data_IF_995164403029
#
_entry.id   IF_995164403029
#
_cell.length_a   1.000
_cell.length_b   1.000
_cell.length_c   1.000
_cell.angle_alpha   90.00
_cell.angle_beta   90.00
_cell.angle_gamma   90.00
#
_symmetry.space_group_name_H-M   'P 1'
#
loop_
_entity.id
_entity.type
_entity.pdbx_description
1 polymer ?
#
# COMPACT_ATOMS: atom_id res chain seq x y z
N UNK A 1 1.49 5.37 5.68
CA UNK A 1 1.99 3.88 6.08
C UNK A 1 2.65 3.93 7.32
N UNK A 2 1.98 3.14 8.19
CA UNK A 2 2.93 3.13 9.50
C UNK A 2 2.44 1.38 10.18
N UNK A 3 3.51 0.62 10.56
CA UNK A 3 3.24 -0.14 11.53
C UNK A 3 2.32 0.09 12.99
N UNK A 4 1.48 -0.80 12.96
CA UNK A 4 0.58 -0.55 14.76
C UNK A 4 1.54 -0.72 15.60
N UNK A 5 1.81 -0.23 16.75
CA UNK A 5 3.22 0.08 17.97
C UNK A 5 2.68 -1.98 18.23
N UNK A 6 2.43 -2.69 18.37
CA UNK A 6 2.22 -4.06 18.19
C UNK A 6 2.57 -4.80 17.26
N UNK A 7 2.98 -4.06 16.33
CA UNK A 7 3.35 -5.06 14.91
C UNK A 7 2.56 -5.61 14.01
N UNK A 8 3.21 -6.78 13.28
CA UNK A 8 1.89 -7.41 12.84
C UNK A 8 2.03 -8.98 13.15
N UNK A 9 0.34 -9.52 13.35
CA UNK A 9 0.20 -10.68 13.79
C UNK A 9 -0.28 -11.04 12.30
N UNK A 10 0.32 -12.40 11.80
CA UNK A 10 0.09 -13.36 10.63
C UNK A 10 0.12 -14.56 11.00
N UNK A 11 -0.97 -15.46 11.27
CA UNK A 11 -1.06 -17.02 11.45
C UNK A 11 -0.59 -17.37 13.02
N UNK A 12 -0.58 -16.49 13.54
CA UNK A 12 0.04 -16.51 15.05
C UNK A 12 1.05 -16.39 15.57
N UNK A 13 1.68 -15.84 14.35
CA UNK A 13 3.52 -15.08 14.55
C UNK A 13 3.33 -13.48 14.58
N UNK A 14 4.30 -13.65 15.42
CA UNK A 14 4.50 -11.57 15.49
C UNK A 14 5.73 -11.37 14.63
N UNK A 15 5.38 -10.10 14.19
CA UNK A 15 6.58 -9.61 13.47
C UNK A 15 6.64 -8.44 13.58
N UNK A 16 7.88 -8.06 13.64
CA UNK A 16 8.44 -6.29 13.91
C UNK A 16 8.56 -5.69 12.79
N UNK A 17 8.76 -6.55 11.53
CA UNK A 17 8.38 -5.45 10.73
C UNK A 17 8.06 -6.24 9.09
N UNK A 18 7.21 -5.30 8.34
CA UNK A 18 6.77 -5.30 7.00
C UNK A 18 7.73 -4.60 6.14
N UNK A 19 8.01 -5.02 4.98
CA UNK A 19 8.27 -4.22 3.76
C UNK A 19 7.38 -4.75 2.59
N UNK A 20 7.03 -3.14 2.32
CA UNK A 20 6.44 -2.77 1.09
C UNK A 20 6.70 -3.57 0.08
N UNK A 21 6.27 -4.61 -0.45
CA UNK A 21 6.72 -5.50 -1.68
C UNK A 21 6.19 -4.88 -3.32
N UNK A 22 4.75 -4.90 -3.07
CA UNK A 22 4.13 -4.92 -3.85
C UNK A 22 2.89 -3.77 -3.70
N UNK A 23 2.29 -3.20 -4.78
CA UNK A 23 1.03 -2.25 -5.07
C UNK A 23 0.42 -2.85 -5.89
N UNK A 24 -0.71 -2.73 -5.48
CA UNK A 24 -2.21 -3.12 -6.52
C UNK A 24 -3.36 -2.18 -6.69
N UNK A 25 -3.54 -1.60 -7.63
CA UNK A 25 -4.26 0.12 -7.31
C UNK A 25 -5.41 -0.36 -8.61
N UNK A 26 -6.63 -0.52 -7.86
CA UNK A 26 -7.82 -0.09 -8.50
C UNK A 26 -8.55 0.85 -8.80
N UNK A 27 -8.13 1.17 -9.77
CA UNK A 27 -8.89 2.76 -9.96
C UNK A 27 -10.47 2.48 -10.69
N UNK A 28 -11.78 3.40 -10.79
CA UNK A 28 -12.96 3.17 -10.68
C UNK A 28 -13.09 5.04 -10.97
N UNK A 29 -13.83 5.23 -12.14
CA UNK A 29 -14.88 6.29 -12.50
C UNK A 29 -16.58 6.03 -12.69
N UNK A 30 -17.40 6.47 -11.70
CA UNK A 30 -18.58 6.36 -12.17
C UNK A 30 -18.97 5.00 -11.62
N UNK A 31 -18.10 4.06 -10.66
CA UNK A 31 -17.96 2.73 -10.65
C UNK A 31 -17.58 1.76 -11.21
N UNK A 32 -17.43 2.02 -12.83
CA UNK A 32 -16.66 1.50 -13.48
C UNK A 32 -15.00 1.40 -13.32
N UNK A 33 -14.55 -0.15 -13.42
CA UNK A 33 -13.50 -0.04 -13.69
C UNK A 33 -12.52 0.90 -14.71
N UNK A 34 -11.63 1.51 -14.47
CA UNK A 34 -11.05 2.30 -15.57
C UNK A 34 -9.33 1.46 -16.25
N UNK A 35 -9.32 1.32 -15.02
CA UNK A 35 -7.62 0.82 -14.70
C UNK A 35 -7.04 0.02 -13.54
N UNK A 36 -5.87 -0.78 -13.70
CA UNK A 36 -5.89 -1.89 -12.69
C UNK A 36 -4.22 -1.94 -13.01
N UNK A 37 -3.35 -1.26 -12.11
CA UNK A 37 -1.84 -1.04 -12.48
C UNK A 37 -1.42 -2.04 -10.74
N UNK A 38 -0.48 -2.86 -11.19
CA UNK A 38 -0.16 -3.76 -10.60
C UNK A 38 1.74 -3.03 -11.01
N UNK A 39 2.58 -3.26 -9.50
CA UNK A 39 3.81 -3.02 -9.95
C UNK A 39 4.42 -3.10 -8.97
N UNK A 40 5.96 -2.97 -8.12
CA UNK A 40 6.69 -3.29 -6.97
C UNK A 40 6.69 -1.88 -6.80
N UNK A 41 7.03 -2.18 -5.29
CA UNK A 41 6.96 -0.87 -4.02
C UNK A 41 6.22 -0.04 -4.73
N UNK A 42 6.70 1.36 -3.91
CA UNK A 42 5.54 2.70 -3.94
C UNK A 42 7.10 3.91 -4.94
N UNK A 43 6.46 4.56 -5.89
CA UNK A 43 7.62 5.41 -6.42
C UNK A 43 9.14 5.27 -6.05
N UNK A 44 9.46 3.87 -7.04
CA UNK A 44 10.56 3.11 -6.97
C UNK A 44 11.51 2.58 -5.54
N UNK A 45 10.48 2.78 -4.32
CA UNK A 45 10.80 2.59 -2.97
C UNK A 45 10.17 1.15 -2.59
N UNK A 46 11.30 0.64 -1.34
CA UNK A 46 10.33 -0.21 -0.95
C UNK A 46 10.46 -0.14 0.44
N UNK A 47 9.55 0.83 0.94
CA UNK A 47 9.66 0.87 2.73
C UNK A 47 9.74 -0.05 2.85
N UNK A 48 10.52 -0.31 4.96
CA UNK A 48 10.48 -0.61 5.56
C UNK A 48 9.73 -0.05 6.77
N UNK A 49 8.36 -0.77 7.00
CA UNK A 49 8.04 -0.24 8.75
C UNK A 49 8.14 -0.95 9.52
N UNK A 50 8.51 -0.55 10.77
CA UNK A 50 8.99 -0.64 12.19
C UNK A 50 7.82 0.14 12.88
N UNK A 51 7.44 -0.76 14.16
CA UNK A 51 6.19 -0.09 15.01
C UNK A 51 7.09 0.90 15.98
N UNK A 52 6.06 2.00 15.86
CA UNK A 52 6.77 3.48 16.64
C UNK A 52 7.68 4.62 15.75
N UNK A 53 8.03 3.76 14.48
CA UNK A 53 8.93 4.73 13.08
C UNK A 53 7.68 5.63 12.64
N UNK A 54 8.48 6.64 12.51
CA UNK A 54 7.82 7.45 11.83
C UNK A 54 7.01 7.05 10.30
N UNK A 55 5.98 7.47 10.30
CA UNK A 55 4.93 7.24 9.16
C UNK A 55 5.55 7.44 7.87
N UNK A 56 5.55 6.67 7.22
CA UNK A 56 6.08 6.79 5.63
C UNK A 56 4.63 7.18 4.54
N UNK A 57 5.26 8.60 4.55
CA UNK A 57 4.15 9.01 3.47
C UNK A 57 4.79 9.38 2.05
N UNK A 58 3.75 8.84 0.86
CA UNK A 58 4.24 9.25 -0.77
C UNK A 58 3.37 9.97 -1.00
N UNK A 59 3.46 10.30 -2.28
CA UNK A 59 3.04 11.23 -3.00
C UNK A 59 2.77 10.66 -4.80
N UNK A 60 1.94 10.26 -5.23
CA UNK A 60 1.40 9.82 -6.73
C UNK A 60 0.40 10.12 -7.43
N UNK A 61 0.34 10.37 -8.83
CA UNK A 61 -0.86 11.24 -9.60
C UNK A 61 -1.48 9.42 -9.96
N UNK A 62 -2.47 9.72 -10.71
CA UNK A 62 -3.30 9.13 -11.73
C UNK A 62 -4.29 10.06 -12.70
N UNK A 63 -4.40 9.67 -13.94
CA UNK A 63 -5.57 10.34 -14.48
C UNK A 63 -6.70 9.53 -14.55
N UNK A 64 -7.77 11.04 -14.45
CA UNK A 64 -8.96 10.50 -14.60
C UNK A 64 -9.46 11.43 -15.05
N UNK A 65 -10.60 11.22 -16.26
CA UNK A 65 -11.40 11.95 -16.65
C UNK A 65 -12.93 12.32 -16.47
N UNK A 66 -13.58 11.21 -15.24
CA UNK A 66 -14.40 11.60 -14.71
C UNK A 66 -14.14 12.77 -13.65
N UNK A 67 -15.90 13.43 -13.83
CA UNK A 67 -15.75 13.99 -12.31
C UNK A 67 -15.84 13.57 -10.92
N UNK A 68 -16.42 12.08 -10.80
CA UNK A 68 -16.06 11.85 -10.05
C UNK A 68 -15.51 10.06 -10.12
N UNK A 69 -14.72 9.86 -8.80
CA UNK A 69 -14.01 8.56 -9.04
C UNK A 69 -13.46 8.16 -7.40
N UNK A 70 -13.21 6.71 -7.35
CA UNK A 70 -12.14 6.18 -6.21
C UNK A 70 -11.28 5.48 -6.67
N UNK A 71 -10.18 5.45 -5.49
CA UNK A 71 -9.58 4.98 -5.90
C UNK A 71 -9.11 3.75 -4.94
N UNK A 72 -9.22 2.19 -5.22
CA UNK A 72 -9.10 1.30 -4.36
C UNK A 72 -7.77 0.68 -3.91
N UNK A 73 -7.03 0.78 -2.67
CA UNK A 73 -5.11 0.36 -2.38
C UNK A 73 -5.36 -0.68 -1.78
N UNK A 74 -5.29 -1.73 -2.65
CA UNK A 74 -4.92 -3.15 -1.73
C UNK A 74 -3.51 -3.04 -1.64
N UNK A 75 -2.26 -2.98 -0.43
CA UNK A 75 -1.11 -3.35 -0.61
C UNK A 75 -0.54 -4.91 -0.16
N UNK A 76 0.79 -5.31 -0.94
CA UNK A 76 1.10 -6.25 -0.77
C UNK A 76 2.71 -5.95 -0.06
N UNK A 77 2.67 -6.79 1.67
CA UNK A 77 3.66 -6.53 2.59
C UNK A 77 3.95 -7.43 2.74
N UNK A 78 5.65 -8.07 2.47
CA UNK A 78 6.08 -8.90 2.95
C UNK A 78 6.74 -8.99 4.52
N UNK A 79 6.75 -9.90 4.77
CA UNK A 79 7.13 -9.98 6.25
C UNK A 79 8.61 -10.64 6.54
N UNK A 80 9.56 -9.27 7.60
CA UNK A 80 10.31 -9.99 7.71
C UNK A 80 10.89 -10.28 9.03
N UNK A 81 11.01 -11.06 9.76
CA UNK A 81 11.34 -11.91 11.39
C UNK A 81 12.92 -11.53 11.43
#
# INVERSE_FOLDING_TARGET
>A
MSLLPEGCFLNGNHFTTCQLQWRHWIIRANDALVDDVNGEGVIGQFPLLRPGDKEFVYESCSYQSSSRGSLKVPLLLSLAG
#
